data_IF_993967271513
#
_entry.id   IF_993967271513
#
_cell.length_a   1.000
_cell.length_b   1.000
_cell.length_c   1.000
_cell.angle_alpha   90.00
_cell.angle_beta   90.00
_cell.angle_gamma   90.00
#
_symmetry.space_group_name_H-M   'P 1'
#
loop_
_entity.id
_entity.type
_entity.pdbx_description
1 polymer ?
#
# COMPACT_ATOMS: atom_id res chain seq x y z
N UNK A 1 -27.75 16.51 3.09
CA UNK A 1 -28.24 16.97 4.58
C UNK A 1 -26.92 17.42 4.83
N UNK A 2 -27.18 18.91 5.40
CA UNK A 2 -26.27 19.27 6.62
C UNK A 2 -26.69 18.46 7.90
N UNK A 3 -25.57 18.45 9.39
CA UNK A 3 -25.82 19.04 10.52
C UNK A 3 -24.63 17.92 11.22
N UNK A 4 -23.22 18.69 11.27
CA UNK A 4 -23.08 19.06 12.21
C UNK A 4 -23.04 18.25 13.76
N UNK A 5 -21.71 18.02 14.53
CA UNK A 5 -20.82 18.51 15.30
C UNK A 5 -21.94 17.90 16.90
N UNK A 6 -21.17 16.73 17.72
CA UNK A 6 -21.65 16.64 19.17
C UNK A 6 -20.51 16.18 20.03
N UNK A 7 -19.66 16.99 20.36
CA UNK A 7 -18.96 16.76 21.29
C UNK A 7 -19.49 16.22 22.38
N UNK A 8 -19.11 14.93 22.97
CA UNK A 8 -19.40 15.05 24.69
C UNK A 8 -18.46 14.29 25.06
N UNK A 9 -17.66 15.60 25.66
CA UNK A 9 -16.68 15.38 27.50
C UNK A 9 -17.59 14.80 27.88
N UNK A 10 -17.73 13.73 28.68
CA UNK A 10 -17.94 13.45 30.43
C UNK A 10 -16.62 13.26 31.09
N UNK A 11 -16.38 14.23 32.00
CA UNK A 11 -15.65 13.54 33.37
C UNK A 11 -16.31 12.96 34.17
N UNK A 12 -15.42 11.98 35.00
CA UNK A 12 -15.75 11.27 35.57
C UNK A 12 -14.27 10.94 36.69
N UNK A 13 -14.42 11.76 37.40
CA UNK A 13 -13.44 11.77 38.45
C UNK A 13 -13.80 10.92 39.92
N UNK A 14 -13.07 10.19 40.60
CA UNK A 14 -13.29 10.02 42.28
C UNK A 14 -11.71 9.64 42.62
N UNK A 15 -12.12 10.25 44.00
CA UNK A 15 -10.41 10.32 44.68
C UNK A 15 -10.67 8.71 45.64
N UNK A 16 -9.06 8.50 46.05
CA UNK A 16 -9.05 8.05 47.19
C UNK A 16 -7.85 6.71 46.85
N UNK A 17 -6.96 6.67 47.66
CA UNK A 17 -5.97 7.13 48.29
C UNK A 17 -5.15 6.16 49.02
N UNK A 18 -4.63 5.97 49.09
CA UNK A 18 -3.03 5.54 50.49
C UNK A 18 -1.58 6.00 49.82
N UNK A 19 -0.84 6.42 51.25
CA UNK A 19 0.29 6.54 50.85
C UNK A 19 1.16 5.74 50.19
N UNK A 20 2.18 6.30 49.46
CA UNK A 20 3.36 5.50 49.29
C UNK A 20 4.28 6.58 48.54
N UNK A 21 5.47 6.67 49.56
CA UNK A 21 6.86 7.44 49.22
C UNK A 21 7.49 6.52 47.94
N UNK A 22 7.35 7.18 46.88
CA UNK A 22 8.35 7.06 45.86
C UNK A 22 8.99 8.25 45.25
N UNK A 23 10.06 8.70 45.44
CA UNK A 23 10.79 9.67 44.30
C UNK A 23 11.02 8.79 43.41
N UNK A 24 10.59 9.67 41.83
CA UNK A 24 10.72 9.65 40.75
C UNK A 24 10.02 10.89 39.80
N UNK A 25 11.21 11.79 39.30
CA UNK A 25 11.64 12.68 38.32
C UNK A 25 10.70 13.08 37.59
N UNK A 26 10.48 13.87 37.12
CA UNK A 26 9.68 15.13 35.60
C UNK A 26 10.21 13.88 34.63
N UNK A 27 9.28 13.24 34.12
CA UNK A 27 9.00 12.53 32.76
C UNK A 27 8.21 13.51 31.91
N UNK A 28 8.78 14.53 31.00
CA UNK A 28 7.96 15.11 29.92
C UNK A 28 8.17 14.36 28.94
N UNK A 29 7.27 13.60 28.82
CA UNK A 29 6.96 12.37 27.68
C UNK A 29 5.75 12.99 26.53
N UNK A 30 6.47 13.73 25.80
CA UNK A 30 5.39 14.21 24.46
C UNK A 30 5.49 13.36 23.75
N UNK A 31 5.02 12.18 23.70
CA UNK A 31 4.95 11.28 22.29
C UNK A 31 3.81 11.35 21.43
N UNK A 32 4.17 12.71 21.17
CA UNK A 32 2.61 13.26 19.76
C UNK A 32 3.63 12.75 18.47
N UNK A 33 3.75 11.55 18.36
CA UNK A 33 4.74 11.13 17.02
C UNK A 33 3.65 11.31 15.93
N UNK A 34 3.90 12.40 14.92
CA UNK A 34 2.77 12.92 14.11
C UNK A 34 2.57 11.48 13.60
N UNK A 35 1.25 11.10 13.06
CA UNK A 35 1.06 10.04 11.92
C UNK A 35 2.03 9.70 10.27
N UNK A 36 2.57 8.78 10.67
CA UNK A 36 3.53 8.69 9.03
C UNK A 36 2.61 8.40 8.37
N UNK A 37 2.56 9.17 7.63
CA UNK A 37 1.55 9.61 5.93
C UNK A 37 2.67 9.05 4.88
N UNK A 38 2.97 7.45 4.97
CA UNK A 38 3.72 7.12 4.50
C UNK A 38 2.45 6.95 3.06
N UNK A 39 3.25 8.11 1.89
CA UNK A 39 3.57 8.40 0.77
C UNK A 39 4.03 7.37 0.19
N UNK A 40 3.16 6.12 -0.89
CA UNK A 40 3.53 5.07 -1.81
C UNK A 40 5.10 5.69 -2.07
N UNK A 41 5.81 4.46 -2.20
CA UNK A 41 6.92 4.70 -3.09
C UNK A 41 7.69 3.22 -3.44
N UNK A 42 8.03 3.26 -4.53
CA UNK A 42 8.29 2.35 -5.29
C UNK A 42 9.40 1.59 -5.23
N UNK A 43 10.26 2.74 -5.01
CA UNK A 43 11.89 2.04 -4.67
C UNK A 43 11.79 1.62 -3.83
N UNK A 44 10.76 2.22 -2.36
CA UNK A 44 10.77 1.34 -0.79
C UNK A 44 9.90 0.06 -0.82
N UNK A 45 8.67 0.48 -1.14
CA UNK A 45 7.87 -1.47 -1.05
C UNK A 45 7.54 -1.66 -2.24
N UNK A 46 7.95 -1.45 -3.49
CA UNK A 46 8.15 -2.08 -4.51
C UNK A 46 6.73 -1.75 -5.05
N UNK A 47 5.97 -2.51 -6.09
CA UNK A 47 4.98 -2.24 -7.09
C UNK A 47 3.83 -3.22 -6.80
N UNK A 48 2.29 -2.94 -6.78
CA UNK A 48 1.53 -4.00 -7.24
C UNK A 48 0.44 -3.64 -8.62
N UNK A 49 -0.83 -4.83 -8.61
CA UNK A 49 -1.84 -3.91 -9.34
C UNK A 49 -2.66 -3.15 -8.29
N UNK A 50 -2.90 -2.43 -8.74
CA UNK A 50 -4.31 -1.48 -8.46
C UNK A 50 -5.56 -1.99 -8.67
N UNK A 51 -5.44 -2.67 -10.19
CA UNK A 51 -6.72 -3.28 -11.07
C UNK A 51 -6.41 -4.26 -11.81
N UNK A 52 -7.27 -4.70 -11.90
CA UNK A 52 -7.00 -5.49 -13.34
C UNK A 52 -8.24 -6.31 -14.23
N UNK A 53 -8.68 -5.70 -15.42
CA UNK A 53 -10.06 -6.05 -15.61
C UNK A 53 -10.77 -7.06 -15.92
N UNK A 54 -11.91 -7.42 -15.48
CA UNK A 54 -12.79 -8.55 -15.52
C UNK A 54 -11.79 -10.09 -14.37
N UNK A 55 -11.18 -9.14 -13.42
CA UNK A 55 -10.14 -9.86 -12.81
C UNK A 55 -11.19 -11.76 -12.08
N UNK A 56 -10.86 -12.15 -12.13
CA UNK A 56 -11.13 -13.47 -11.63
C UNK A 56 -10.05 -14.44 -10.68
N UNK A 57 -8.95 -13.54 -10.02
CA UNK A 57 -8.43 -14.39 -9.71
C UNK A 57 -6.79 -13.75 -9.35
N UNK A 58 -6.72 -13.00 -10.51
CA UNK A 58 -5.04 -12.55 -10.49
C UNK A 58 -4.45 -11.58 -9.98
N UNK A 59 -3.42 -11.69 -9.90
CA UNK A 59 -2.83 -11.12 -9.14
C UNK A 59 -1.42 -10.67 -9.57
N UNK A 60 -0.83 -9.25 -9.03
CA UNK A 60 0.46 -8.77 -9.87
C UNK A 60 1.70 -8.47 -8.29
N UNK A 61 2.34 -8.78 -8.28
CA UNK A 61 3.76 -8.43 -7.10
C UNK A 61 4.87 -8.03 -8.04
N UNK A 62 5.86 -6.40 -8.23
CA UNK A 62 7.05 -6.61 -8.56
C UNK A 62 7.55 -6.29 -7.32
N UNK A 63 8.80 -6.81 -7.29
CA UNK A 63 9.57 -6.35 -6.06
C UNK A 63 10.38 -5.04 -6.22
N UNK A 64 10.28 -4.68 -5.18
CA UNK A 64 11.63 -3.47 -5.51
C UNK A 64 13.01 -3.85 -6.09
N UNK A 65 13.13 -4.64 -5.52
CA UNK A 65 14.87 -4.75 -6.55
C UNK A 65 14.61 -4.37 -7.85
N UNK A 66 13.36 -5.05 -8.20
CA UNK A 66 12.66 -5.49 -10.24
C UNK A 66 12.43 -3.61 -9.99
N UNK A 67 12.00 -3.05 -9.41
CA UNK A 67 11.53 -1.63 -9.81
C UNK A 67 13.06 -0.92 -9.68
N UNK A 68 14.19 -1.64 -8.72
CA UNK A 68 15.45 -0.62 -8.87
C UNK A 68 16.10 -0.79 -10.10
N UNK A 69 16.17 -2.25 -10.38
CA UNK A 69 17.02 -2.68 -11.85
C UNK A 69 16.49 -2.25 -12.86
N UNK A 70 15.29 -1.83 -12.82
CA UNK A 70 14.70 -1.18 -13.95
C UNK A 70 14.80 -2.02 -15.58
N UNK A 71 14.97 -3.18 -15.52
CA UNK A 71 15.40 -4.02 -16.59
C UNK A 71 13.84 -5.17 -17.17
N UNK A 72 13.51 -4.55 -18.42
CA UNK A 72 12.68 -5.04 -19.04
C UNK A 72 12.61 -6.67 -18.39
N UNK A 73 11.03 -7.14 -17.85
CA UNK A 73 10.94 -8.37 -16.88
C UNK A 73 9.69 -8.42 -17.22
N UNK A 74 9.22 -9.97 -17.69
CA UNK A 74 7.94 -10.58 -17.60
C UNK A 74 7.09 -11.03 -16.07
N UNK A 75 5.90 -11.10 -16.23
CA UNK A 75 5.50 -11.78 -14.94
C UNK A 75 4.28 -12.26 -15.14
N UNK A 76 4.23 -13.27 -14.76
CA UNK A 76 2.89 -14.47 -15.11
C UNK A 76 2.39 -13.85 -13.40
N UNK A 77 0.85 -13.31 -14.50
CA UNK A 77 -0.43 -13.79 -13.07
C UNK A 77 -1.26 -14.77 -12.80
N UNK A 78 -1.68 -15.13 -11.71
CA UNK A 78 -2.44 -16.61 -11.93
C UNK A 78 -3.35 -16.29 -10.41
N UNK A 79 -2.77 -15.83 -9.39
CA UNK A 79 -3.02 -15.44 -8.18
C UNK A 79 -4.18 -17.10 -7.99
N UNK A 80 -5.64 -16.74 -7.30
CA UNK A 80 -6.58 -17.75 -7.37
C UNK A 80 -6.77 -18.33 -8.56
N UNK A 81 -6.61 -17.53 -10.16
CA UNK A 81 -7.02 -18.11 -11.23
C UNK A 81 -7.23 -19.45 -11.75
N UNK A 82 -7.62 -19.78 -11.99
CA UNK A 82 -7.78 -21.34 -13.19
C UNK A 82 -6.75 -21.62 -13.89
N UNK A 83 -6.36 -20.68 -14.54
CA UNK A 83 -5.45 -20.11 -15.84
C UNK A 83 -4.34 -19.22 -15.44
N UNK A 84 -3.40 -18.47 -15.71
CA UNK A 84 -2.49 -17.74 -16.10
C UNK A 84 -2.55 -16.87 -17.53
N UNK A 85 -2.00 -15.60 -17.05
CA UNK A 85 -1.37 -14.62 -18.50
C UNK A 85 0.15 -14.00 -17.42
N UNK A 86 0.05 -13.34 -18.56
CA UNK A 86 2.08 -12.82 -18.53
C UNK A 86 1.05 -11.46 -18.78
N UNK A 87 2.24 -10.58 -18.28
CA UNK A 87 2.58 -9.28 -18.34
C UNK A 87 4.00 -8.83 -18.52
N UNK A 88 4.27 -8.13 -19.89
CA UNK A 88 6.06 -7.67 -19.44
C UNK A 88 5.98 -6.09 -19.49
N UNK A 89 6.37 -5.79 -18.55
CA UNK A 89 7.07 -4.76 -17.92
C UNK A 89 8.44 -4.28 -18.62
N UNK A 90 8.35 -3.15 -19.34
CA UNK A 90 9.54 -2.73 -20.29
C UNK A 90 10.55 -1.67 -19.13
N UNK A 91 11.43 -1.11 -19.83
CA UNK A 91 12.18 -0.77 -19.30
C UNK A 91 11.50 0.57 -19.06
N UNK A 92 10.88 1.40 -19.52
CA UNK A 92 9.76 2.74 -19.63
C UNK A 92 8.77 2.69 -18.50
N UNK A 93 8.59 1.26 -18.37
CA UNK A 93 7.75 1.19 -17.41
C UNK A 93 8.09 0.90 -15.81
N UNK A 94 9.43 0.46 -16.05
CA UNK A 94 10.25 1.23 -14.28
C UNK A 94 10.82 2.16 -14.19
N UNK A 95 11.12 2.90 -15.20
CA UNK A 95 11.27 4.56 -15.65
C UNK A 95 9.51 5.09 -14.31
N UNK A 96 8.86 4.76 -15.20
CA UNK A 96 7.21 5.35 -14.30
C UNK A 96 7.51 4.95 -13.46
N UNK A 97 7.24 3.69 -12.63
CA UNK A 97 6.94 3.22 -11.24
C UNK A 97 8.26 3.53 -10.79
N UNK A 98 9.84 3.92 -10.96
CA UNK A 98 10.50 4.90 -9.96
C UNK A 98 10.20 6.26 -9.82
N UNK A 99 9.52 7.10 -11.14
CA UNK A 99 8.88 8.15 -10.30
C UNK A 99 7.45 8.30 -10.08
N UNK A 100 7.38 7.45 -9.30
CA UNK A 100 6.04 6.59 -8.44
C UNK A 100 4.68 7.17 -9.67
N UNK A 101 4.62 6.64 -10.66
CA UNK A 101 3.65 6.78 -11.97
C UNK A 101 3.09 5.65 -12.04
N UNK A 102 1.74 5.90 -12.38
CA UNK A 102 0.93 4.60 -12.83
C UNK A 102 0.99 3.88 -13.89
N UNK A 103 0.92 2.95 -13.81
CA UNK A 103 1.77 1.80 -15.33
C UNK A 103 0.42 1.25 -15.65
N UNK A 104 -0.15 1.41 -16.82
CA UNK A 104 -1.50 0.34 -17.40
C UNK A 104 -1.09 -0.52 -18.68
N UNK A 105 -0.37 -1.62 -18.56
CA UNK A 105 -0.25 -2.63 -19.01
C UNK A 105 -1.31 -3.68 -20.06
N UNK A 106 -1.11 -4.40 -20.93
CA UNK A 106 -2.42 -5.81 -21.55
C UNK A 106 -1.16 -7.00 -21.25
N UNK A 107 -1.99 -7.48 -20.42
CA UNK A 107 -1.62 -9.24 -20.27
C UNK A 107 -1.19 -10.20 -21.85
N UNK A 108 -0.90 -11.05 -21.96
CA UNK A 108 -0.85 -11.82 -23.36
C UNK A 108 -2.51 -12.66 -23.33
N UNK A 109 -2.82 -13.05 -24.06
CA UNK A 109 -3.62 -13.07 -24.72
C UNK A 109 -4.11 -15.37 -23.75
N UNK A 110 -4.71 -15.78 -22.83
CA UNK A 110 -4.45 -16.60 -22.82
C UNK A 110 -6.46 -16.75 -22.45
N UNK A 111 -6.44 -18.39 -22.70
CA UNK A 111 -8.14 -18.93 -22.34
C UNK A 111 -9.32 -17.71 -23.12
N UNK A 112 -8.60 -17.33 -24.39
CA UNK A 112 -9.60 -16.51 -25.42
C UNK A 112 -9.91 -15.19 -24.84
N UNK A 113 -8.89 -14.25 -23.91
CA UNK A 113 -9.21 -12.91 -23.35
C UNK A 113 -7.60 -12.52 -22.89
N UNK A 114 -8.02 -11.05 -23.00
CA UNK A 114 -6.65 -10.57 -21.87
C UNK A 114 -6.56 -9.40 -21.04
N UNK A 115 -6.09 -9.13 -20.44
CA UNK A 115 -6.55 -8.57 -18.84
C UNK A 115 -5.88 -7.24 -19.18
N UNK A 116 -6.36 -5.96 -19.35
CA UNK A 116 -6.00 -4.98 -18.75
C UNK A 116 -5.44 -4.32 -17.49
N UNK A 117 -3.62 -4.08 -16.93
CA UNK A 117 -3.35 -4.43 -15.58
C UNK A 117 -2.94 -3.03 -15.35
N UNK A 118 -3.48 -2.51 -14.08
CA UNK A 118 -3.06 -1.47 -13.86
C UNK A 118 -2.18 -1.48 -12.70
N UNK A 119 -1.07 -0.69 -12.44
CA UNK A 119 0.00 -0.82 -11.34
C UNK A 119 0.49 0.46 -10.86
N UNK A 120 0.62 0.13 -9.50
CA UNK A 120 1.59 1.06 -8.74
C UNK A 120 2.10 0.97 -7.57
N UNK A 121 2.86 1.92 -6.56
CA UNK A 121 3.58 1.44 -5.76
C UNK A 121 2.69 0.87 -4.89
N UNK A 122 2.89 -0.28 -4.01
CA UNK A 122 3.13 -0.95 -2.99
C UNK A 122 2.63 -0.40 -1.97
#
# INVERSE_FOLDING_TARGET
MKRKTFIKRTLSGIIGGVSGLFLFQQCSESDDAPPVSSTPNCLENGAKHSSITLNHGHTLTISKEDVMNGVAKSYIITGTASHAHEVALSEDHFAKLKNNEIVTIESTMNSSHTHQVTVKCA
#
